data_IF_618972707359
#
_entry.id   IF_618972707359
#
_cell.length_a   1.000
_cell.length_b   1.000
_cell.length_c   1.000
_cell.angle_alpha   90.00
_cell.angle_beta   90.00
_cell.angle_gamma   90.00
#
_symmetry.space_group_name_H-M   'P 1'
#
loop_
_entity.id
_entity.type
_entity.pdbx_description
1 polymer ?
#
# COMPACT_ATOMS: atom_id res chain seq x y z
N UNK A 1 -31.95 -28.07 -75.36
CA UNK A 1 -32.09 -27.18 -74.23
C UNK A 1 -32.14 -28.34 -72.80
N UNK A 2 -31.25 -28.81 -72.43
CA UNK A 2 -31.49 -30.09 -71.23
C UNK A 2 -31.60 -29.14 -70.20
N UNK A 3 -32.83 -29.15 -69.64
CA UNK A 3 -33.47 -28.78 -68.21
C UNK A 3 -32.67 -29.17 -67.39
N UNK A 4 -31.75 -28.63 -66.77
CA UNK A 4 -31.13 -29.14 -65.05
C UNK A 4 -32.48 -28.85 -64.28
N UNK A 5 -33.12 -29.46 -64.10
CA UNK A 5 -33.92 -29.93 -62.37
C UNK A 5 -33.33 -29.69 -61.60
N UNK A 6 -32.81 -28.86 -60.60
CA UNK A 6 -31.73 -29.27 -59.63
C UNK A 6 -33.16 -29.46 -58.97
N UNK A 7 -32.75 -30.91 -57.83
CA UNK A 7 -34.30 -31.11 -57.02
C UNK A 7 -34.43 -29.87 -55.91
N UNK A 8 -35.37 -29.25 -55.31
CA UNK A 8 -35.41 -28.51 -54.61
C UNK A 8 -35.02 -28.90 -53.58
N UNK A 9 -35.26 -30.42 -52.81
CA UNK A 9 -35.28 -31.12 -52.09
C UNK A 9 -33.81 -30.86 -51.85
N UNK A 10 -32.94 -30.94 -52.47
CA UNK A 10 -31.01 -30.64 -52.32
C UNK A 10 -31.07 -29.49 -51.95
N UNK A 11 -31.57 -28.14 -52.63
CA UNK A 11 -31.46 -26.57 -52.27
C UNK A 11 -31.78 -26.76 -50.75
N UNK A 12 -32.86 -26.64 -50.24
CA UNK A 12 -33.05 -26.60 -49.10
C UNK A 12 -32.42 -27.14 -47.79
N UNK A 13 -31.99 -28.65 -48.00
CA UNK A 13 -30.81 -29.52 -47.19
C UNK A 13 -29.49 -28.51 -47.15
N UNK A 14 -29.54 -28.16 -47.94
CA UNK A 14 -28.10 -27.73 -48.32
C UNK A 14 -28.22 -26.18 -47.22
N UNK A 15 -29.14 -25.41 -48.03
CA UNK A 15 -29.21 -24.14 -46.89
C UNK A 15 -29.38 -24.30 -45.03
N UNK A 16 -30.26 -24.99 -44.87
CA UNK A 16 -30.11 -25.73 -43.66
C UNK A 16 -28.45 -26.45 -42.98
N UNK A 17 -27.79 -26.79 -43.79
CA UNK A 17 -26.60 -27.51 -43.28
C UNK A 17 -25.65 -26.28 -43.32
N UNK A 18 -25.57 -24.86 -44.38
CA UNK A 18 -24.74 -23.84 -44.17
C UNK A 18 -25.47 -23.06 -42.69
N UNK A 19 -26.23 -22.58 -42.93
CA UNK A 19 -27.10 -22.31 -41.20
C UNK A 19 -26.78 -22.73 -39.74
N UNK A 20 -26.79 -24.00 -40.27
CA UNK A 20 -26.30 -24.96 -38.85
C UNK A 20 -25.24 -24.62 -38.32
N UNK A 21 -24.11 -24.61 -39.54
CA UNK A 21 -22.48 -24.23 -39.39
C UNK A 21 -22.37 -23.29 -39.70
N UNK A 22 -22.81 -22.02 -39.67
CA UNK A 22 -22.50 -21.11 -39.78
C UNK A 22 -23.28 -20.26 -37.58
N UNK A 23 -24.10 -21.21 -37.38
CA UNK A 23 -24.68 -21.14 -35.96
C UNK A 23 -23.50 -21.60 -35.22
N UNK A 24 -23.18 -22.85 -35.28
CA UNK A 24 -22.10 -23.91 -34.70
C UNK A 24 -20.60 -22.96 -34.71
N UNK A 25 -20.44 -22.27 -36.41
CA UNK A 25 -19.06 -21.98 -36.14
C UNK A 25 -19.49 -20.53 -35.33
N UNK A 26 -20.38 -19.35 -35.30
CA UNK A 26 -20.54 -18.48 -34.26
C UNK A 26 -20.83 -18.81 -33.08
N UNK A 27 -21.44 -19.98 -32.51
CA UNK A 27 -21.04 -20.00 -31.48
C UNK A 27 -19.98 -20.43 -30.43
N UNK A 28 -18.92 -21.34 -31.47
CA UNK A 28 -17.65 -21.74 -31.52
C UNK A 28 -16.98 -20.69 -30.84
N UNK A 29 -16.56 -20.09 -32.10
CA UNK A 29 -15.96 -18.53 -32.37
C UNK A 29 -16.27 -17.41 -31.08
N UNK A 30 -17.35 -17.63 -30.11
CA UNK A 30 -18.11 -16.87 -29.21
C UNK A 30 -17.36 -17.75 -27.29
N UNK A 31 -16.62 -18.73 -28.08
CA UNK A 31 -16.06 -19.15 -26.62
C UNK A 31 -14.49 -19.65 -26.53
N UNK A 32 -13.96 -18.80 -27.57
CA UNK A 32 -12.41 -19.01 -26.70
C UNK A 32 -12.55 -18.16 -25.99
N UNK A 33 -12.33 -18.76 -24.65
CA UNK A 33 -12.00 -18.26 -23.90
C UNK A 33 -10.76 -17.49 -23.12
N UNK A 34 -10.39 -16.15 -23.42
CA UNK A 34 -9.13 -15.63 -23.82
C UNK A 34 -8.67 -15.66 -22.36
N UNK A 35 -7.95 -16.47 -22.49
CA UNK A 35 -6.76 -15.87 -20.67
C UNK A 35 -6.58 -14.57 -20.32
N UNK A 36 -7.46 -14.73 -19.32
CA UNK A 36 -7.34 -13.34 -18.62
C UNK A 36 -5.97 -12.31 -18.58
N UNK A 37 -6.21 -11.09 -18.63
CA UNK A 37 -4.40 -10.82 -18.68
C UNK A 37 -4.21 -10.15 -17.21
N UNK A 38 -3.05 -10.34 -16.91
CA UNK A 38 -2.70 -10.38 -15.46
C UNK A 38 -2.93 -8.85 -14.89
N UNK A 39 -3.39 -8.14 -14.49
CA UNK A 39 -3.17 -6.44 -14.24
C UNK A 39 -2.77 -6.29 -12.57
N UNK A 40 -1.44 -5.15 -12.46
CA UNK A 40 -1.61 -4.92 -10.78
C UNK A 40 -2.24 -3.58 -10.54
N UNK A 41 -2.31 -4.29 -9.32
CA UNK A 41 -3.47 -3.51 -8.45
C UNK A 41 -2.96 -3.40 -7.08
N UNK A 42 -2.26 -2.12 -6.90
CA UNK A 42 -1.78 -1.58 -5.39
C UNK A 42 -2.62 -0.11 -5.11
N UNK A 43 -3.12 -0.69 -3.74
CA UNK A 43 -3.74 0.38 -2.74
C UNK A 43 -3.21 0.81 -1.61
N UNK A 44 -3.04 1.98 -1.62
CA UNK A 44 -2.68 2.97 -0.30
C UNK A 44 -3.44 2.93 1.09
N UNK A 45 -3.43 2.35 1.78
CA UNK A 45 -4.57 2.91 3.09
C UNK A 45 -3.46 3.70 4.48
N UNK A 46 -3.83 4.81 4.30
CA UNK A 46 -3.39 5.58 5.23
C UNK A 46 -3.54 5.22 7.00
N UNK A 47 -3.04 6.21 7.82
CA UNK A 47 -2.70 5.67 9.14
C UNK A 47 -3.65 6.41 9.87
N UNK A 48 -3.88 6.46 11.40
CA UNK A 48 -4.51 7.63 12.24
C UNK A 48 -3.80 8.66 11.65
N UNK A 49 -4.72 9.53 12.15
CA UNK A 49 -5.28 11.10 11.83
C UNK A 49 -4.89 11.42 13.28
N UNK A 50 -4.05 12.10 13.78
CA UNK A 50 -3.96 13.01 14.69
C UNK A 50 -3.94 12.06 16.22
N UNK A 51 -3.24 11.16 16.36
CA UNK A 51 -3.86 10.20 17.93
C UNK A 51 -3.52 10.62 18.28
N UNK A 52 -3.01 12.52 18.82
CA UNK A 52 -3.00 13.35 19.94
C UNK A 52 -4.59 13.08 20.38
N UNK A 53 -5.31 13.24 20.27
CA UNK A 53 -7.20 13.78 20.09
C UNK A 53 -7.43 12.53 21.17
N UNK A 54 -6.73 11.62 20.83
CA UNK A 54 -7.82 10.20 21.57
C UNK A 54 -6.73 10.08 22.85
N UNK A 55 -5.91 10.74 23.24
CA UNK A 55 -5.20 10.80 25.00
C UNK A 55 -5.92 11.80 25.37
N UNK A 56 -7.12 12.73 25.22
CA UNK A 56 -8.22 13.52 25.22
C UNK A 56 -9.30 12.94 25.64
N UNK A 57 -9.22 11.86 25.17
CA UNK A 57 -10.82 10.96 25.10
C UNK A 57 -10.53 9.16 25.53
N UNK A 58 -9.48 9.21 26.61
CA UNK A 58 -8.80 7.32 26.53
C UNK A 58 -10.01 7.00 27.25
N UNK A 59 -11.22 6.99 27.40
CA UNK A 59 -12.16 6.16 28.38
C UNK A 59 -12.96 5.47 26.83
N UNK A 60 -13.19 6.45 25.76
CA UNK A 60 -14.39 6.54 24.69
C UNK A 60 -13.51 5.68 23.93
N UNK A 61 -12.35 6.29 24.02
CA UNK A 61 -11.04 5.15 22.53
C UNK A 61 -10.77 3.60 23.16
N UNK A 62 -10.89 3.85 24.25
CA UNK A 62 -10.71 2.54 24.87
C UNK A 62 -11.74 1.13 24.94
N UNK A 63 -13.25 1.70 25.37
CA UNK A 63 -13.99 1.30 25.16
C UNK A 63 -14.96 0.85 23.87
N UNK A 64 -13.93 1.25 23.46
CA UNK A 64 -14.71 1.15 21.53
C UNK A 64 -16.15 1.93 21.36
N UNK A 65 -16.83 2.62 22.02
CA UNK A 65 -18.00 2.73 21.94
C UNK A 65 -18.18 4.61 21.09
N UNK A 66 -17.01 4.68 20.35
CA UNK A 66 -17.20 5.94 19.90
C UNK A 66 -18.76 5.48 18.48
N UNK A 67 -19.43 6.86 18.75
CA UNK A 67 -20.68 7.09 18.26
C UNK A 67 -19.89 8.27 16.92
N UNK A 68 -20.81 8.67 15.68
CA UNK A 68 -20.56 9.38 14.72
C UNK A 68 -20.67 10.93 15.76
N UNK A 69 -21.36 11.50 16.56
CA UNK A 69 -21.78 12.57 17.70
C UNK A 69 -20.42 12.57 18.59
N UNK A 70 -19.85 11.68 18.98
CA UNK A 70 -18.69 11.94 19.62
C UNK A 70 -17.31 12.91 19.50
N UNK A 71 -17.24 14.11 20.02
CA UNK A 71 -16.67 14.50 19.74
C UNK A 71 -15.28 14.77 19.28
N UNK A 72 -14.56 13.56 19.54
CA UNK A 72 -13.24 13.15 18.95
C UNK A 72 -13.74 12.98 17.55
N UNK A 73 -14.67 12.09 17.28
CA UNK A 73 -15.07 11.84 15.94
C UNK A 73 -15.53 12.82 15.26
N UNK A 74 -16.33 13.68 15.41
CA UNK A 74 -16.08 14.93 14.80
C UNK A 74 -15.09 15.69 14.38
N UNK A 75 -14.43 15.56 15.26
CA UNK A 75 -12.91 16.84 15.14
C UNK A 75 -12.07 16.04 14.06
N UNK A 76 -12.38 14.75 14.48
CA UNK A 76 -11.24 13.81 13.60
C UNK A 76 -12.00 13.77 12.22
N UNK A 77 -13.26 14.14 12.01
CA UNK A 77 -14.19 14.07 10.56
C UNK A 77 -13.85 15.26 10.38
N UNK A 78 -13.60 16.07 10.71
CA UNK A 78 -13.52 17.89 10.17
C UNK A 78 -12.13 17.71 10.00
N UNK A 79 -10.70 17.73 10.78
CA UNK A 79 -9.55 17.74 10.20
C UNK A 79 -9.26 16.87 9.08
N UNK A 80 -9.99 15.62 8.81
CA UNK A 80 -9.82 14.93 7.57
C UNK A 80 -10.28 15.92 6.22
N UNK A 81 -11.16 16.62 6.44
CA UNK A 81 -11.23 17.24 5.33
C UNK A 81 -10.48 18.52 4.89
N UNK A 82 -9.53 18.51 5.66
CA UNK A 82 -8.75 19.56 5.96
C UNK A 82 -7.18 19.46 4.83
N UNK A 83 -7.67 20.31 3.59
CA UNK A 83 -6.25 19.82 2.73
C UNK A 83 -5.39 20.33 3.15
N UNK A 84 -4.82 20.71 3.84
CA UNK A 84 -3.13 20.31 4.77
C UNK A 84 -3.19 18.48 4.76
N UNK A 85 -3.94 17.82 5.33
CA UNK A 85 -3.30 16.20 5.29
C UNK A 85 -3.12 15.63 4.53
N UNK A 86 -4.03 16.18 2.85
CA UNK A 86 -3.71 15.58 1.47
C UNK A 86 -2.64 15.94 0.98
N UNK A 87 -1.87 17.14 1.38
CA UNK A 87 -1.00 17.88 1.01
C UNK A 87 0.53 16.79 1.44
N UNK A 88 0.36 16.80 2.74
CA UNK A 88 1.36 15.81 3.40
C UNK A 88 1.86 14.22 3.21
N UNK A 89 0.21 13.72 3.21
CA UNK A 89 0.38 12.36 3.46
C UNK A 89 -0.51 11.94 1.88
N UNK A 90 0.08 10.63 1.72
CA UNK A 90 -0.59 9.55 0.74
C UNK A 90 -1.88 9.25 0.67
N UNK A 91 -2.81 10.12 0.81
CA UNK A 91 -4.34 9.97 0.85
C UNK A 91 -5.51 10.91 0.63
N UNK A 92 -6.33 10.59 -0.52
CA UNK A 92 -7.66 11.67 -1.13
C UNK A 92 -8.59 11.57 0.25
N UNK A 93 -10.07 11.76 -0.56
CA UNK A 93 -10.87 11.49 0.28
C UNK A 93 -11.21 10.04 1.00
N UNK A 94 -12.39 10.35 1.68
CA UNK A 94 -12.89 8.80 1.90
C UNK A 94 -13.65 7.61 1.42
N UNK A 95 -12.86 6.29 1.15
CA UNK A 95 -13.23 5.50 0.49
C UNK A 95 -12.17 5.24 -0.60
N UNK A 96 -12.82 4.22 -1.96
CA UNK A 96 -11.74 3.74 -2.46
C UNK A 96 -11.94 4.68 -3.67
N UNK A 97 -10.46 5.42 -3.80
CA UNK A 97 -10.24 6.38 -5.32
C UNK A 97 -8.88 6.11 -5.90
N UNK A 98 -9.02 5.63 -7.32
CA UNK A 98 -8.06 5.92 -8.33
C UNK A 98 -7.36 6.77 -8.90
N UNK A 99 -6.09 6.68 -8.70
CA UNK A 99 -5.18 7.73 -9.93
C UNK A 99 -5.45 7.45 -10.86
N UNK A 100 -5.93 8.48 -11.82
CA UNK A 100 -6.05 8.06 -13.46
C UNK A 100 -4.38 8.50 -13.90
N UNK A 101 -4.78 7.33 -14.67
CA UNK A 101 -3.31 6.82 -16.04
C UNK A 101 -2.74 7.94 -16.72
N UNK A 102 -3.91 9.03 -16.89
CA UNK A 102 -3.00 10.53 -18.06
C UNK A 102 -2.17 11.36 -16.73
N UNK A 103 -2.61 11.04 -15.32
CA UNK A 103 -2.44 11.63 -14.31
C UNK A 103 -0.94 11.36 -14.19
N UNK A 104 -0.55 9.78 -13.82
CA UNK A 104 0.42 9.11 -13.86
C UNK A 104 1.46 9.55 -15.21
N UNK A 105 1.35 9.62 -16.57
CA UNK A 105 2.00 9.71 -17.70
C UNK A 105 2.22 11.56 -17.51
N UNK A 106 1.62 12.44 -17.08
CA UNK A 106 1.83 13.54 -16.65
C UNK A 106 3.31 13.77 -15.64
N UNK A 107 2.84 12.92 -14.74
CA UNK A 107 3.64 12.74 -13.41
C UNK A 107 5.17 12.36 -14.02
N UNK A 108 4.93 11.45 -14.72
CA UNK A 108 6.37 10.82 -15.64
C UNK A 108 7.57 11.99 -16.33
N UNK A 109 6.30 12.84 -17.18
CA UNK A 109 6.09 14.05 -17.89
C UNK A 109 7.28 15.06 -16.88
N UNK A 110 6.78 15.15 -16.03
CA UNK A 110 6.78 16.46 -15.16
C UNK A 110 6.27 17.64 -15.64
N UNK A 111 4.41 17.37 -15.53
CA UNK A 111 3.54 18.19 -16.31
C UNK A 111 2.59 17.83 -15.52
N UNK A 112 2.43 17.13 -14.45
CA UNK A 112 1.61 17.07 -13.49
C UNK A 112 0.50 18.55 -12.99
N UNK A 113 -0.77 19.04 -13.60
CA UNK A 113 -1.27 20.16 -12.74
C UNK A 113 -0.60 20.79 -11.48
N UNK A 114 -0.79 22.31 -11.45
CA UNK A 114 -0.65 22.72 -10.26
C UNK A 114 -1.53 22.22 -9.37
N UNK A 115 -2.53 22.05 -9.03
CA UNK A 115 -3.71 21.94 -8.04
C UNK A 115 -3.45 20.20 -7.67
N UNK A 116 -2.88 19.79 -8.63
CA UNK A 116 -2.95 17.67 -8.28
C UNK A 116 -1.19 17.59 -7.30
N UNK A 117 -0.40 18.35 -8.19
CA UNK A 117 1.07 18.34 -7.24
C UNK A 117 1.09 18.71 -6.04
N UNK A 118 0.77 19.28 -5.46
CA UNK A 118 0.46 19.58 -4.20
C UNK A 118 0.37 18.89 -3.33
N UNK A 119 -0.84 17.77 -3.80
CA UNK A 119 -1.40 16.41 -3.07
C UNK A 119 -0.38 15.30 -2.92
N UNK A 120 0.17 15.00 -1.60
CA UNK A 120 0.83 14.35 -1.69
C UNK A 120 0.68 12.93 -2.49
N UNK A 121 -0.98 12.24 -2.33
CA UNK A 121 -0.79 11.25 -3.10
C UNK A 121 -0.35 11.38 -4.36
N UNK A 122 -0.80 11.98 -5.19
CA UNK A 122 -0.26 12.13 -6.40
C UNK A 122 1.35 12.29 -6.72
N UNK A 123 1.85 12.71 -5.89
CA UNK A 123 3.48 13.27 -6.19
C UNK A 123 4.05 11.77 -5.25
N UNK A 124 3.22 10.90 -4.33
CA UNK A 124 4.01 9.64 -3.96
C UNK A 124 3.92 8.50 -4.71
N UNK A 125 2.60 8.28 -5.16
CA UNK A 125 1.99 7.36 -6.22
C UNK A 125 2.56 7.35 -7.60
N UNK A 126 3.13 8.70 -8.22
CA UNK A 126 3.65 9.17 -9.32
C UNK A 126 5.20 8.54 -9.18
N UNK A 127 5.91 8.73 -8.25
CA UNK A 127 7.22 8.83 -7.57
C UNK A 127 6.79 7.10 -7.51
N UNK A 128 6.27 5.81 -7.04
CA UNK A 128 5.93 4.93 -7.21
C UNK A 128 6.11 4.64 -8.60
N UNK A 129 4.91 4.34 -9.15
CA UNK A 129 4.56 4.42 -10.22
C UNK A 129 5.87 4.52 -11.12
N UNK A 130 6.99 5.39 -11.44
CA UNK A 130 8.05 5.88 -11.79
C UNK A 130 9.10 4.67 -11.87
N UNK A 131 9.28 4.55 -10.61
CA UNK A 131 10.25 3.14 -10.17
C UNK A 131 9.69 2.24 -10.45
N UNK A 132 8.77 1.42 -10.52
CA UNK A 132 7.71 0.08 -11.24
C UNK A 132 7.69 0.20 -12.31
N UNK A 133 7.98 1.43 -13.29
CA UNK A 133 8.07 1.10 -14.88
C UNK A 133 9.73 1.04 -14.91
N UNK A 134 10.80 1.53 -14.38
CA UNK A 134 11.89 1.37 -14.28
C UNK A 134 12.49 -0.18 -14.17
N UNK A 135 11.81 -0.34 -13.17
CA UNK A 135 11.48 -1.94 -13.11
C UNK A 135 11.40 -3.01 -13.66
N UNK A 136 10.28 -2.96 -14.11
CA UNK A 136 9.73 -3.59 -15.58
C UNK A 136 10.14 -3.78 -16.71
N UNK A 137 10.30 -2.66 -16.86
CA UNK A 137 11.58 -2.46 -18.38
C UNK A 137 12.52 -3.05 -18.30
N UNK A 138 13.12 -3.70 -17.38
CA UNK A 138 14.49 -4.89 -17.39
C UNK A 138 13.64 -5.99 -17.29
N UNK A 139 12.46 -6.70 -17.42
CA UNK A 139 12.02 -7.90 -16.89
C UNK A 139 10.86 -8.40 -18.38
N UNK A 140 11.29 -7.27 -19.26
CA UNK A 140 10.47 -7.77 -20.96
C UNK A 140 8.63 -8.41 -20.78
N UNK A 141 8.46 -7.65 -19.34
CA UNK A 141 6.72 -8.21 -19.30
C UNK A 141 6.41 -7.18 -18.81
N UNK A 142 5.48 -6.54 -19.93
CA UNK A 142 4.21 -5.85 -20.00
C UNK A 142 2.84 -5.88 -19.04
N UNK A 143 3.13 -5.14 -17.56
CA UNK A 143 2.01 -5.45 -17.28
C UNK A 143 1.48 -3.93 -16.93
N UNK A 144 0.22 -4.40 -16.73
CA UNK A 144 -0.63 -2.78 -16.39
C UNK A 144 -0.58 -2.63 -15.03
N UNK A 145 -0.77 -1.28 -14.27
CA UNK A 145 -0.41 -0.94 -13.11
C UNK A 145 -1.75 -0.20 -13.33
N UNK A 146 -2.84 -0.53 -12.11
CA UNK A 146 -3.54 0.69 -11.52
C UNK A 146 -3.68 0.85 -10.09
N UNK A 147 -3.40 2.24 -9.83
CA UNK A 147 -3.18 2.90 -8.15
C UNK A 147 -4.43 3.67 -7.54
N UNK A 148 -4.67 3.48 -6.32
CA UNK A 148 -5.75 3.67 -5.40
C UNK A 148 -5.18 4.17 -4.29
N UNK A 149 -6.04 5.04 -3.26
CA UNK A 149 -5.73 5.62 -2.22
C UNK A 149 -7.60 4.37 -1.52
N UNK A 150 -7.21 4.40 -0.28
CA UNK A 150 -8.41 4.11 0.60
C UNK A 150 -8.23 4.65 1.72
N UNK A 151 -9.26 5.95 1.80
CA UNK A 151 -9.62 6.93 2.81
C UNK A 151 -10.00 6.34 3.98
N UNK A 152 -10.21 6.27 5.52
CA UNK A 152 -10.63 5.96 6.36
C UNK A 152 -11.05 7.72 7.35
N UNK A 153 -11.85 7.61 8.42
CA UNK A 153 -12.06 8.65 9.32
C UNK A 153 -10.33 8.62 10.09
N UNK A 154 -9.63 7.45 10.30
CA UNK A 154 -8.32 7.55 10.59
C UNK A 154 -8.84 7.35 12.34
N UNK A 155 -9.96 6.86 12.37
CA UNK A 155 -10.06 6.88 14.10
C UNK A 155 -9.36 5.53 14.92
N UNK A 156 -8.96 6.13 15.98
CA UNK A 156 -7.94 5.23 16.99
C UNK A 156 -8.95 3.43 17.60
N UNK A 157 -10.23 3.85 17.66
CA UNK A 157 -10.87 2.46 17.94
C UNK A 157 -10.79 0.98 17.38
N UNK A 158 -10.70 -0.16 17.83
CA UNK A 158 -10.78 -1.09 17.40
C UNK A 158 -11.74 -1.40 16.18
N UNK A 159 -13.26 -0.97 17.53
CA UNK A 159 -14.31 -1.44 16.51
C UNK A 159 -14.60 -0.43 15.09
N UNK A 160 -13.74 0.89 15.33
CA UNK A 160 -13.89 1.09 13.93
C UNK A 160 -13.18 0.84 13.05
N UNK A 161 -11.43 0.19 13.66
CA UNK A 161 -10.81 -0.45 12.13
C UNK A 161 -11.62 -1.62 12.10
N UNK A 162 -11.87 -2.34 12.86
CA UNK A 162 -13.07 -3.63 12.00
C UNK A 162 -14.43 -2.96 11.19
N UNK A 163 -15.23 -1.90 11.28
CA UNK A 163 -15.86 -1.75 10.45
C UNK A 163 -15.23 -1.41 9.23
N UNK A 164 -14.03 -0.47 9.31
CA UNK A 164 -13.54 0.02 7.90
C UNK A 164 -13.06 -0.82 7.31
N UNK A 165 -12.45 -2.14 7.71
CA UNK A 165 -11.81 -3.13 7.32
C UNK A 165 -12.92 -4.13 6.28
N UNK A 166 -14.23 -3.78 7.01
CA UNK A 166 -15.33 -4.49 6.03
C UNK A 166 -15.91 -3.35 5.03
N UNK A 167 -15.60 -2.33 5.07
CA UNK A 167 -15.90 -1.66 4.16
C UNK A 167 -14.54 -1.83 2.89
N UNK A 168 -13.61 -1.53 3.24
CA UNK A 168 -12.26 -1.93 2.62
C UNK A 168 -12.49 -3.53 1.91
N UNK A 169 -13.19 -5.01 2.44
CA UNK A 169 -13.56 -5.70 2.27
C UNK A 169 -14.54 -5.95 0.92
N UNK A 170 -15.60 -5.45 1.26
CA UNK A 170 -16.78 -5.37 0.11
C UNK A 170 -16.20 -3.95 -0.76
N UNK A 171 -15.41 -3.07 -0.73
CA UNK A 171 -14.84 -2.21 -1.72
C UNK A 171 -14.26 -3.02 -2.52
N UNK A 172 -12.96 -3.80 -2.20
CA UNK A 172 -12.14 -4.86 -2.93
C UNK A 172 -13.23 -6.34 -3.91
N UNK A 173 -13.73 -6.63 -2.82
CA UNK A 173 -15.02 -7.90 -3.70
C UNK A 173 -15.48 -7.29 -5.57
N UNK A 174 -16.05 -5.70 -5.13
CA UNK A 174 -16.43 -5.04 -6.23
C UNK A 174 -15.93 -4.82 -7.08
N UNK A 175 -14.72 -4.61 -6.88
CA UNK A 175 -13.15 -4.08 -7.94
C UNK A 175 -12.65 -5.22 -8.28
N UNK A 176 -12.43 -6.35 -7.50
CA UNK A 176 -12.40 -7.59 -8.59
C UNK A 176 -13.10 -7.88 -9.57
N UNK A 177 -14.64 -8.02 -8.77
CA UNK A 177 -15.35 -8.25 -10.06
C UNK A 177 -15.19 -7.50 -11.22
N UNK A 178 -15.31 -5.74 -11.23
CA UNK A 178 -15.48 -5.15 -12.44
C UNK A 178 -14.14 -5.40 -13.04
N UNK A 179 -12.76 -5.99 -12.63
CA UNK A 179 -11.73 -6.21 -13.34
C UNK A 179 -11.88 -7.51 -13.89
N UNK A 180 -12.49 -8.62 -13.27
CA UNK A 180 -13.16 -9.80 -14.34
C UNK A 180 -13.94 -9.55 -15.22
N UNK A 181 -15.06 -8.80 -15.08
CA UNK A 181 -15.55 -8.45 -16.49
C UNK A 181 -15.24 -7.50 -17.21
N UNK A 182 -13.95 -7.08 -16.88
CA UNK A 182 -13.22 -6.42 -18.25
C UNK A 182 -12.10 -7.53 -18.60
N UNK A 183 -11.99 -8.76 -18.40
CA UNK A 183 -11.40 -10.10 -18.68
C UNK A 183 -10.01 -9.47 -18.12
N UNK A 184 -9.71 -8.96 -16.85
CA UNK A 184 -8.39 -8.97 -16.59
C UNK A 184 -8.64 -9.94 -15.05
N UNK A 185 -7.18 -10.22 -14.88
CA UNK A 185 -7.36 -11.13 -13.63
C UNK A 185 -6.06 -10.05 -12.64
N UNK A 186 -6.70 -9.34 -11.50
CA UNK A 186 -6.13 -8.47 -10.70
C UNK A 186 -5.82 -9.43 -9.47
N UNK A 187 -3.91 -8.58 -9.66
CA UNK A 187 -3.22 -8.88 -8.65
C UNK A 187 -3.04 -7.92 -7.83
N UNK A 188 -3.31 -7.97 -6.43
CA UNK A 188 -4.22 -7.06 -5.54
C UNK A 188 -2.41 -6.93 -4.29
N UNK A 189 -2.11 -5.46 -4.62
CA UNK A 189 -1.27 -5.25 -3.14
C UNK A 189 -2.14 -4.18 -2.62
N UNK A 190 -1.58 -4.35 -0.78
CA UNK A 190 -2.23 -3.27 -0.18
C UNK A 190 -0.87 -2.80 0.71
N UNK A 191 -1.07 -1.19 0.79
CA UNK A 191 -0.02 -0.89 1.42
C UNK A 191 -0.38 0.16 2.65
N UNK A 192 -0.54 -0.65 3.75
CA UNK A 192 -1.01 0.42 5.05
C UNK A 192 0.21 0.40 6.14
N UNK A 193 0.21 2.14 5.78
CA UNK A 193 0.60 2.67 7.47
C UNK A 193 0.18 2.81 8.57
N UNK A 194 0.91 2.70 9.46
CA UNK A 194 0.52 2.95 10.87
C UNK A 194 -0.57 1.72 11.20
N UNK A 195 -1.95 2.95 11.59
CA UNK A 195 -2.88 1.80 12.04
C UNK A 195 -3.68 1.03 10.62
N UNK A 196 -3.32 1.87 9.65
CA UNK A 196 -3.82 1.30 8.53
C UNK A 196 -3.37 0.25 8.15
N UNK A 197 -2.70 -0.54 8.25
CA UNK A 197 -2.08 -1.65 8.56
C UNK A 197 -3.00 -3.16 9.37
N UNK A 198 -3.32 -2.49 10.61
CA UNK A 198 -4.24 -2.71 11.22
C UNK A 198 -5.77 -2.88 10.71
N UNK A 199 -6.53 -1.87 9.94
CA UNK A 199 -7.21 -2.16 9.16
C UNK A 199 -7.27 -3.23 8.05
N UNK A 200 -6.15 -3.27 7.27
CA UNK A 200 -5.95 -4.00 6.24
C UNK A 200 -5.93 -5.72 6.77
N UNK A 201 -5.33 -5.63 7.79
CA UNK A 201 -4.95 -7.01 8.50
C UNK A 201 -7.00 -8.05 9.30
N UNK A 202 -7.38 -6.46 9.71
CA UNK A 202 -9.03 -6.99 9.63
C UNK A 202 -10.06 -7.45 8.44
N UNK A 203 -9.17 -6.90 7.67
CA UNK A 203 -10.18 -7.75 6.09
C UNK A 203 -10.03 -8.96 5.86
N UNK A 204 -9.00 -9.63 7.14
CA UNK A 204 -9.62 -11.00 7.02
C UNK A 204 -10.54 -11.35 7.95
N UNK A 205 -11.34 -11.06 9.29
CA UNK A 205 -12.54 -11.35 9.58
C UNK A 205 -13.79 -11.18 9.10
N UNK A 206 -14.04 -9.96 8.48
CA UNK A 206 -14.20 -9.72 7.13
C UNK A 206 -14.68 -10.80 6.18
N UNK A 207 -13.22 -11.21 5.08
CA UNK A 207 -13.65 -12.54 4.78
C UNK A 207 -14.31 -13.67 5.41
N UNK A 208 -14.28 -14.23 6.69
CA UNK A 208 -14.62 -15.41 7.08
C UNK A 208 -16.10 -14.96 7.50
N UNK A 209 -16.66 -13.99 7.24
CA UNK A 209 -18.74 -13.40 7.51
C UNK A 209 -18.89 -13.68 6.41
N UNK A 210 -18.20 -13.81 4.81
CA UNK A 210 -18.48 -13.25 3.07
C UNK A 210 -18.80 -14.57 2.88
N UNK A 211 -19.37 -14.72 2.12
CA UNK A 211 -19.38 -15.70 0.95
C UNK A 211 -18.38 -15.45 -0.16
N UNK A 212 -18.15 -14.46 -0.35
CA UNK A 212 -17.43 -14.24 -1.69
C UNK A 212 -15.70 -14.72 -1.22
N UNK A 213 -15.23 -15.37 -1.77
CA UNK A 213 -14.07 -15.56 -1.33
C UNK A 213 -12.84 -14.92 -2.74
N UNK A 214 -12.09 -13.96 -2.27
CA UNK A 214 -11.00 -12.93 -2.85
C UNK A 214 -9.30 -13.73 -2.29
N UNK A 215 -8.80 -13.50 -2.87
CA UNK A 215 -7.55 -13.14 -2.70
C UNK A 215 -6.63 -12.10 -2.49
N UNK A 216 -5.64 -11.80 -1.59
CA UNK A 216 -4.78 -10.30 -1.55
C UNK A 216 -3.52 -10.86 -1.79
N UNK A 217 -2.54 -10.72 -2.75
CA UNK A 217 -1.04 -11.29 -2.69
C UNK A 217 -0.04 -10.91 -1.90
N UNK A 218 -0.51 -9.24 -2.04
CA UNK A 218 0.52 -8.94 -1.11
C UNK A 218 -0.32 -8.15 -0.14
N UNK A 219 0.41 -8.29 1.09
CA UNK A 219 0.28 -7.13 2.14
C UNK A 219 1.55 -6.16 2.42
N UNK A 220 1.83 -4.98 2.61
CA UNK A 220 2.95 -4.48 3.14
C UNK A 220 2.36 -3.35 4.39
N UNK A 221 2.94 -3.74 4.98
CA UNK A 221 2.50 -3.05 6.68
C UNK A 221 4.40 -2.16 6.88
N UNK A 222 3.71 -0.99 6.97
CA UNK A 222 4.67 0.24 6.97
C UNK A 222 4.72 0.68 8.29
N UNK A 223 5.49 0.69 9.44
CA UNK A 223 5.32 1.10 10.80
C UNK A 223 4.01 0.62 11.58
N UNK A 224 3.51 -0.38 11.33
CA UNK A 224 2.00 -0.66 11.79
C UNK A 224 2.84 -1.01 13.33
N UNK A 225 1.78 -0.30 14.33
CA UNK A 225 2.02 -1.42 15.56
C UNK A 225 1.23 -2.59 15.57
N UNK A 226 1.57 -3.27 15.32
CA UNK A 226 0.86 -5.11 15.75
C UNK A 226 0.61 -5.37 17.32
N UNK A 227 -0.89 -5.82 16.94
CA UNK A 227 -1.62 -5.75 18.29
C UNK A 227 -1.72 -7.49 17.97
N UNK A 228 -1.60 -8.10 19.23
CA UNK A 228 -2.24 -9.53 19.20
C UNK A 228 -2.88 -10.22 18.60
N UNK A 229 -4.87 -9.45 18.59
CA UNK A 229 -5.30 -9.83 18.05
C UNK A 229 -5.56 -9.39 16.41
N UNK A 230 -4.24 -8.44 16.36
CA UNK A 230 -4.02 -8.11 14.47
C UNK A 230 -3.43 -9.09 13.74
N UNK A 231 -2.19 -9.56 14.37
CA UNK A 231 -0.96 -9.90 13.71
C UNK A 231 -1.33 -11.39 13.81
N UNK A 232 -2.47 -11.68 14.42
CA UNK A 232 -3.00 -13.45 14.19
C UNK A 232 -3.71 -13.87 12.88
N UNK A 233 -3.73 -12.64 12.34
CA UNK A 233 -4.62 -12.33 10.98
C UNK A 233 -3.47 -12.33 10.27
N UNK A 234 -2.64 -12.41 9.72
CA UNK A 234 -1.56 -12.32 8.83
C UNK A 234 -1.47 -13.68 8.48
N UNK A 235 -1.61 -14.37 9.46
CA UNK A 235 -1.84 -16.06 8.93
C UNK A 235 -3.05 -16.42 7.98
N UNK A 236 -4.42 -15.61 8.10
CA UNK A 236 -5.43 -16.30 7.18
C UNK A 236 -4.90 -16.18 5.69
N UNK A 237 -5.77 -16.87 4.75
CA UNK A 237 -5.73 -17.90 3.69
C UNK A 237 -5.99 -16.28 2.84
N UNK A 238 -6.78 -15.33 3.41
CA UNK A 238 -7.02 -14.30 2.25
C UNK A 238 -5.88 -13.37 1.86
N UNK A 239 -4.55 -13.63 2.63
CA UNK A 239 -3.39 -13.26 2.32
C UNK A 239 -2.16 -14.16 1.85
N UNK A 240 -1.97 -13.85 0.51
CA UNK A 240 -0.93 -14.68 0.11
C UNK A 240 0.46 -14.17 0.66
N UNK A 241 0.82 -13.04 0.17
CA UNK A 241 2.28 -12.73 1.04
C UNK A 241 1.72 -11.61 2.39
N UNK A 242 2.52 -11.87 3.41
CA UNK A 242 2.40 -9.77 4.74
C UNK A 242 3.82 -9.91 4.50
N UNK A 243 4.30 -8.68 4.20
CA UNK A 243 5.74 -7.52 4.44
C UNK A 243 5.66 -6.78 5.72
N UNK A 244 6.01 -7.06 6.82
CA UNK A 244 6.27 -6.25 7.96
C UNK A 244 7.56 -5.24 7.81
N UNK A 245 7.33 -4.14 7.83
CA UNK A 245 8.60 -3.21 7.59
C UNK A 245 8.59 -2.04 8.82
N UNK A 246 9.70 -2.56 9.35
CA UNK A 246 9.58 -1.14 10.90
C UNK A 246 11.15 -1.11 10.99
N UNK A 247 11.00 -0.28 11.77
CA UNK A 247 12.55 0.66 12.31
C UNK A 247 12.80 0.35 14.02
N UNK A 248 13.64 0.70 14.69
CA UNK A 248 14.09 0.60 15.74
C UNK A 248 13.96 1.97 16.47
N UNK A 249 13.45 3.29 15.30
CA UNK A 249 13.61 4.35 15.45
C UNK A 249 11.78 4.67 15.21
N UNK A 250 11.46 4.24 14.86
CA UNK A 250 9.72 4.21 15.10
C UNK A 250 9.65 3.65 16.67
N UNK A 251 8.94 5.13 17.53
CA UNK A 251 8.42 3.97 18.92
C UNK A 251 7.39 4.09 19.03
N UNK A 252 6.23 4.12 17.65
CA UNK A 252 5.30 4.16 18.01
C UNK A 252 4.87 2.73 17.96
N UNK A 253 5.52 2.13 17.05
CA UNK A 253 5.05 0.31 16.63
C UNK A 253 5.06 -0.16 18.28
N UNK A 254 6.15 0.16 19.08
CA UNK A 254 6.04 -1.08 20.42
C UNK A 254 5.49 0.16 21.59
N UNK A 255 4.89 1.45 21.26
CA UNK A 255 4.74 2.44 22.23
C UNK A 255 2.62 2.44 22.04
N UNK A 256 2.40 1.87 21.20
CA UNK A 256 0.74 2.14 20.83
C UNK A 256 0.14 0.86 22.35
N UNK A 257 0.33 1.47 23.80
CA UNK A 257 -0.17 0.61 24.49
C UNK A 257 -2.22 0.85 24.44
N UNK A 258 -3.00 2.06 23.90
CA UNK A 258 -3.55 2.28 24.20
C UNK A 258 -4.62 2.51 23.42
N UNK A 259 -4.21 1.89 21.76
CA UNK A 259 -5.31 1.88 20.93
C UNK A 259 -5.54 0.08 20.54
N UNK A 260 -5.05 -0.76 21.50
CA UNK A 260 -5.06 -2.47 21.71
C UNK A 260 -5.63 -2.78 23.31
N UNK A 261 -6.93 -3.79 23.37
CA UNK A 261 -7.58 -4.16 24.05
C UNK A 261 -6.32 -4.70 25.64
N UNK A 262 -5.21 -5.52 24.81
CA UNK A 262 -3.72 -5.80 25.60
C UNK A 262 -3.06 -5.07 26.04
N UNK A 263 -3.12 -3.84 25.84
CA UNK A 263 -2.36 -2.72 26.42
C UNK A 263 -0.42 -3.14 25.68
N UNK A 264 -0.52 -3.80 24.86
CA UNK A 264 0.77 -4.05 24.38
C UNK A 264 1.02 -4.23 22.85
N UNK A 265 2.00 -3.39 21.85
CA UNK A 265 2.02 -3.74 20.58
C UNK A 265 3.57 -4.06 20.22
N UNK A 266 3.46 -4.58 19.51
CA UNK A 266 4.71 -5.58 18.92
C UNK A 266 5.41 -4.97 17.48
N UNK A 267 6.63 -4.72 17.27
CA UNK A 267 6.99 -4.20 15.79
C UNK A 267 7.25 -5.63 15.16
N UNK A 268 7.82 -6.89 15.64
CA UNK A 268 7.89 -8.16 14.53
C UNK A 268 6.76 -9.07 14.95
N UNK A 269 5.81 -8.75 13.70
CA UNK A 269 5.03 -10.84 13.83
C UNK A 269 5.97 -11.47 14.50
N UNK A 270 7.47 -11.76 14.58
CA UNK A 270 8.11 -12.88 15.04
C UNK A 270 8.20 -12.94 16.62
N UNK A 271 7.70 -11.77 17.04
CA UNK A 271 7.76 -11.28 18.50
C UNK A 271 6.21 -11.93 19.04
N UNK A 272 5.46 -12.63 18.18
CA UNK A 272 3.75 -12.70 18.26
C UNK A 272 3.60 -14.12 18.34
N UNK A 273 4.00 -15.10 16.94
CA UNK A 273 4.49 -16.45 16.84
C UNK A 273 5.83 -16.89 15.80
N UNK A 274 6.03 -18.16 15.66
CA UNK A 274 6.86 -18.17 15.15
C UNK A 274 6.56 -18.36 13.67
N UNK A 275 7.13 -17.29 12.81
CA UNK A 275 6.95 -16.68 11.38
C UNK A 275 7.55 -18.34 10.44
N UNK A 276 8.84 -18.56 11.09
CA UNK A 276 9.46 -19.62 10.35
C UNK A 276 8.95 -20.74 10.12
N UNK A 277 8.68 -21.57 10.72
CA UNK A 277 7.59 -22.81 11.61
C UNK A 277 6.33 -22.90 10.58
N UNK A 278 5.77 -21.65 10.98
CA UNK A 278 4.13 -21.24 10.02
C UNK A 278 4.27 -21.45 8.50
N UNK A 279 5.47 -20.67 7.79
CA UNK A 279 5.88 -20.73 5.96
C UNK A 279 6.15 -22.20 6.23
N UNK A 280 6.91 -22.80 6.83
CA UNK A 280 7.46 -24.73 6.17
C UNK A 280 6.16 -25.08 6.32
N UNK A 281 4.78 -25.04 7.38
CA UNK A 281 4.00 -26.02 6.78
C UNK A 281 3.04 -25.12 6.16
N UNK A 282 2.87 -23.64 5.50
CA UNK A 282 1.78 -23.26 4.80
C UNK A 282 2.25 -23.44 3.01
N UNK A 283 2.58 -23.92 2.19
CA UNK A 283 3.52 -23.63 1.25
C UNK A 283 2.55 -22.41 0.67
N UNK A 284 3.50 -21.58 -0.06
CA UNK A 284 2.59 -20.44 -0.99
C UNK A 284 2.09 -19.10 -0.08
N UNK A 285 2.16 -19.84 1.28
CA UNK A 285 2.26 -18.23 2.21
C UNK A 285 4.03 -18.07 2.31
N UNK A 286 3.99 -16.11 2.20
CA UNK A 286 4.73 -15.80 2.99
C UNK A 286 4.85 -14.91 3.93
N UNK A 287 5.37 -14.51 4.69
CA UNK A 287 5.46 -13.81 6.01
C UNK A 287 6.99 -13.25 6.52
N UNK A 288 7.08 -12.08 6.21
CA UNK A 288 8.59 -11.73 6.23
C UNK A 288 8.71 -10.16 6.96
N UNK A 289 9.42 -10.09 8.28
CA UNK A 289 9.87 -9.24 9.15
C UNK A 289 11.37 -8.28 8.94
N UNK A 290 10.82 -6.94 7.91
CA UNK A 290 12.31 -6.55 7.58
C UNK A 290 12.29 -4.98 8.11
N UNK A 291 13.77 -5.44 8.86
CA UNK A 291 14.40 -3.91 9.75
C UNK A 291 14.86 -3.42 8.62
N UNK A 292 14.35 -1.22 8.22
CA UNK A 292 14.83 -1.01 7.68
C UNK A 292 15.55 0.01 8.29
N UNK A 293 17.42 -0.14 8.05
CA UNK A 293 17.96 0.87 8.35
C UNK A 293 19.02 1.75 7.00
N UNK A 294 19.14 2.74 7.31
CA UNK A 294 19.80 3.79 6.95
C UNK A 294 21.31 3.75 6.85
N UNK A 295 22.13 3.34 5.72
CA UNK A 295 23.60 2.49 6.15
C UNK A 295 24.08 2.29 7.42
N UNK A 296 23.37 1.01 7.95
CA UNK A 296 23.28 0.27 8.98
C UNK A 296 22.52 1.06 10.04
N UNK A 297 22.47 2.44 10.25
CA UNK A 297 21.61 3.04 11.12
C UNK A 297 20.39 2.11 11.26
N UNK A 298 19.71 1.55 12.39
CA UNK A 298 18.97 0.99 12.72
C UNK A 298 17.94 1.96 13.49
N UNK A 299 17.76 2.70 13.74
CA UNK A 299 17.33 4.17 14.31
C UNK A 299 16.74 5.26 13.54
N UNK A 300 17.60 5.36 12.37
CA UNK A 300 17.00 6.17 10.96
C UNK A 300 16.20 6.54 10.62
N UNK A 301 14.99 5.58 10.87
CA UNK A 301 13.54 6.01 10.05
C UNK A 301 12.87 5.89 11.72
N UNK A 302 12.06 7.35 11.76
CA UNK A 302 11.04 7.29 12.52
C UNK A 302 9.69 6.95 11.84
N UNK A 303 8.64 6.98 12.58
CA UNK A 303 7.21 6.62 12.19
C UNK A 303 6.86 7.31 10.83
N UNK A 304 7.05 8.82 11.10
CA UNK A 304 6.89 9.48 9.37
C UNK A 304 7.54 9.26 8.40
N UNK A 305 8.62 8.76 8.66
CA UNK A 305 9.41 8.87 7.09
C UNK A 305 8.92 7.95 5.72
N UNK A 306 8.15 6.52 6.76
CA UNK A 306 7.23 5.59 5.63
C UNK A 306 6.17 6.00 4.94
N UNK A 307 5.80 7.62 5.77
CA UNK A 307 4.32 7.72 4.67
C UNK A 307 4.43 9.30 4.57
N UNK A 308 4.96 10.48 5.22
CA UNK A 308 4.62 11.42 5.47
C UNK A 308 5.81 12.25 3.97
N UNK A 309 5.33 13.61 3.71
CA UNK A 309 6.48 14.02 3.03
C UNK A 309 7.76 15.05 4.19
N UNK A 310 9.03 15.10 3.76
CA UNK A 310 9.98 15.78 4.47
C UNK A 310 10.20 15.52 5.71
N UNK A 311 9.99 14.18 5.95
CA UNK A 311 9.73 13.71 7.85
C UNK A 311 11.35 12.79 8.03
N UNK A 312 12.32 13.27 7.60
CA UNK A 312 13.40 13.00 7.71
C UNK A 312 14.04 13.77 9.34
N UNK A 313 13.45 13.16 10.12
CA UNK A 313 14.40 14.07 11.31
C UNK A 313 15.71 13.00 12.02
N UNK A 314 16.46 13.41 12.35
CA UNK A 314 17.55 12.99 13.58
C UNK A 314 16.47 13.35 14.86
N UNK A 315 16.56 12.11 15.88
CA UNK A 315 15.95 12.37 17.35
C UNK A 315 16.36 13.51 18.10
N UNK A 316 15.52 13.99 18.50
CA UNK A 316 15.85 15.44 19.58
C UNK A 316 17.18 15.40 20.38
N UNK A 317 18.04 14.53 20.27
CA UNK A 317 19.12 14.14 20.96
C UNK A 317 20.04 13.58 19.99
N UNK A 318 20.44 13.54 19.16
CA UNK A 318 20.95 12.43 18.16
C UNK A 318 21.69 12.94 16.92
N UNK A 319 23.18 13.46 16.91
CA UNK A 319 23.89 13.64 15.79
C UNK A 319 23.42 12.55 14.78
N UNK A 320 23.07 13.22 13.40
CA UNK A 320 22.81 12.17 12.30
C UNK A 320 24.37 11.24 12.13
N UNK A 321 24.83 9.96 12.20
CA UNK A 321 25.57 9.82 11.16
C UNK A 321 25.81 10.07 9.53
N UNK A 322 26.64 10.56 8.94
CA UNK A 322 27.18 11.38 8.18
C UNK A 322 26.46 10.48 6.86
N UNK A 323 26.62 9.25 6.59
CA UNK A 323 25.99 8.59 5.93
C UNK A 323 24.27 8.31 5.69
N UNK A 324 23.70 8.03 6.75
CA UNK A 324 22.44 8.22 6.95
C UNK A 324 22.13 9.89 6.25
N UNK A 325 22.74 10.83 6.94
CA UNK A 325 22.18 12.24 6.08
C UNK A 325 22.45 11.97 4.17
N UNK A 326 23.24 11.54 3.71
CA UNK A 326 23.34 11.37 2.45
C UNK A 326 21.97 10.34 2.11
N UNK A 327 21.52 9.50 3.09
CA UNK A 327 20.10 8.83 2.45
C UNK A 327 19.33 10.17 2.29
N UNK A 328 19.02 10.59 3.94
CA UNK A 328 17.70 11.30 3.64
C UNK A 328 17.89 12.89 2.40
N UNK A 329 19.35 13.26 2.37
CA UNK A 329 19.81 14.14 1.31
C UNK A 329 18.94 13.70 0.10
N UNK A 330 19.14 11.99 -0.20
CA UNK A 330 18.65 11.66 -1.75
C UNK A 330 17.28 11.67 -1.90
N UNK A 331 16.95 11.15 -0.45
CA UNK A 331 15.11 10.97 -0.73
C UNK A 331 13.99 12.46 0.04
N UNK A 332 15.19 13.56 0.39
CA UNK A 332 14.03 14.30 1.21
C UNK A 332 13.75 15.33 -0.31
N UNK A 333 12.27 15.63 -0.23
CA UNK A 333 11.09 15.62 0.90
C UNK A 333 10.11 13.94 0.00
N UNK A 334 10.49 13.07 -0.69
CA UNK A 334 9.81 11.81 -0.89
C UNK A 334 9.36 10.73 0.44
N UNK A 335 8.40 10.38 0.62
CA UNK A 335 8.94 9.18 2.17
C UNK A 335 8.81 7.90 1.22
N UNK A 336 9.19 7.02 2.36
CA UNK A 336 10.28 5.70 2.14
C UNK A 336 8.99 4.62 1.03
N UNK A 337 7.79 4.68 1.67
CA UNK A 337 6.74 4.17 0.72
C UNK A 337 6.94 3.91 -0.94
N UNK A 338 7.80 5.29 -1.32
CA UNK A 338 7.69 4.92 -2.77
C UNK A 338 8.78 4.16 -3.28
N UNK A 339 9.83 3.56 -2.50
CA UNK A 339 10.36 2.50 -2.51
C UNK A 339 10.13 0.87 -2.96
N UNK A 340 8.61 0.89 -2.02
CA UNK A 340 8.66 -0.24 -1.89
C UNK A 340 8.50 -1.47 -3.06
N UNK A 341 8.41 -0.75 -4.67
CA UNK A 341 8.85 -2.00 -6.03
C UNK A 341 9.81 -2.20 -5.75
N UNK A 342 10.97 -1.66 -5.25
CA UNK A 342 12.33 -2.51 -5.20
C UNK A 342 12.74 -3.41 -4.01
N UNK A 343 11.74 -2.88 -2.84
CA UNK A 343 11.79 -4.02 -1.89
C UNK A 343 10.81 -5.25 -2.36
N UNK A 344 9.79 -4.78 -3.01
CA UNK A 344 9.01 -6.37 -3.76
C UNK A 344 9.90 -7.22 -4.46
N UNK A 345 10.37 -6.54 -5.39
CA UNK A 345 11.77 -6.85 -6.61
C UNK A 345 13.09 -8.22 -5.68
N UNK A 346 13.23 -7.25 -4.52
CA UNK A 346 14.59 -8.57 -4.00
C UNK A 346 13.70 -9.57 -2.80
N UNK A 347 12.89 -9.27 -2.31
CA UNK A 347 11.87 -9.96 -2.11
C UNK A 347 11.22 -11.47 -3.05
N UNK A 348 11.32 -10.90 -4.48
CA UNK A 348 10.87 -11.91 -4.86
C UNK A 348 12.08 -12.69 -5.35
N UNK A 349 13.17 -12.19 -5.41
CA UNK A 349 14.92 -12.90 -6.04
C UNK A 349 15.37 -13.79 -4.52
N UNK A 350 15.14 -13.15 -3.21
CA UNK A 350 15.35 -13.92 -2.13
C UNK A 350 14.62 -14.88 -1.69
N UNK A 351 13.01 -15.07 -2.06
CA UNK A 351 12.21 -16.43 -1.99
C UNK A 351 12.80 -17.33 -2.93
N UNK A 352 13.14 -17.37 -3.88
CA UNK A 352 13.95 -18.00 -5.18
C UNK A 352 14.81 -18.67 -4.42
N UNK A 353 15.95 -17.80 -3.88
CA UNK A 353 17.15 -18.47 -3.38
C UNK A 353 17.27 -18.92 -1.92
N UNK A 354 16.68 -18.55 -0.98
CA UNK A 354 16.64 -18.74 0.57
C UNK A 354 15.10 -19.06 0.72
N UNK A 355 15.03 -19.92 0.88
CA UNK A 355 13.40 -20.67 0.90
C UNK A 355 13.32 -20.93 2.69
N UNK A 356 12.25 -20.12 3.03
CA UNK A 356 11.90 -19.93 4.15
C UNK A 356 12.68 -18.89 5.28
N UNK A 357 13.33 -17.36 5.16
CA UNK A 357 13.86 -16.87 5.71
C UNK A 357 12.75 -15.84 6.10
N UNK A 358 12.38 -15.28 7.41
CA UNK A 358 11.33 -14.41 7.57
C UNK A 358 11.84 -13.06 8.21
N UNK A 359 12.96 -13.06 8.20
CA UNK A 359 13.74 -11.76 9.50
C UNK A 359 14.55 -11.58 8.19
N UNK A 360 14.95 -9.99 7.78
CA UNK A 360 15.72 -9.66 7.31
C UNK A 360 15.78 -8.40 8.07
N UNK A 361 16.91 -7.83 7.49
CA UNK A 361 17.10 -6.46 7.20
C UNK A 361 17.91 -5.80 5.96
N UNK A 362 17.02 -4.49 5.56
CA UNK A 362 17.13 -3.94 4.37
C UNK A 362 17.88 -3.07 5.03
N UNK A 363 19.18 -2.62 4.39
CA UNK A 363 19.93 -1.54 4.52
C UNK A 363 19.69 -0.69 3.27
N UNK A 364 19.52 1.03 3.21
CA UNK A 364 19.06 2.02 2.26
C UNK A 364 20.88 2.26 2.50
N UNK A 365 21.06 2.21 1.52
CA UNK A 365 22.54 3.23 1.12
C UNK A 365 22.34 3.94 -0.01
N UNK A 366 22.83 4.94 0.17
CA UNK A 366 23.77 6.00 -0.61
C UNK A 366 25.02 6.62 -0.48
N UNK A 367 25.68 6.37 -1.84
CA UNK A 367 26.76 6.77 -1.88
C UNK A 367 27.04 7.80 -3.52
N UNK A 368 28.17 7.95 -3.75
CA UNK A 368 28.28 9.05 -4.68
C UNK A 368 27.46 8.60 -6.23
N UNK A 369 27.90 7.37 -6.51
CA UNK A 369 27.35 6.04 -7.59
C UNK A 369 26.12 5.43 -7.43
N UNK A 370 25.80 5.20 -6.26
CA UNK A 370 24.72 4.21 -5.70
C UNK A 370 23.60 4.98 -5.29
N UNK A 371 22.51 4.71 -5.15
CA UNK A 371 21.35 4.73 -4.35
C UNK A 371 20.33 3.44 -4.61
N UNK A 372 20.17 2.37 -3.02
CA UNK A 372 19.45 1.34 -3.44
C UNK A 372 19.29 0.43 -1.87
N UNK A 373 18.74 -0.56 -2.07
CA UNK A 373 19.25 -1.34 -0.68
C UNK A 373 19.67 -2.85 -0.86
N UNK A 374 20.38 -3.06 0.20
CA UNK A 374 21.02 -4.30 0.48
C UNK A 374 19.92 -5.22 1.42
N UNK A 375 20.12 -6.33 1.13
CA UNK A 375 19.32 -7.44 1.89
C UNK A 375 20.52 -8.03 2.83
N UNK A 376 20.69 -7.74 4.02
CA UNK A 376 21.41 -8.55 5.07
C UNK A 376 20.49 -9.64 5.90
N UNK A 377 21.37 -10.72 6.18
CA UNK A 377 21.03 -11.63 6.97
C UNK A 377 20.63 -11.17 8.30
N UNK A 378 19.31 -10.86 9.09
CA UNK A 378 19.44 -10.27 10.31
C UNK A 378 20.70 -11.35 11.79
N UNK A 379 20.68 -12.18 11.06
CA UNK A 379 21.71 -13.00 12.21
C UNK A 379 23.22 -12.68 12.26
N UNK A 380 23.79 -12.24 10.85
CA UNK A 380 25.36 -12.27 10.80
C UNK A 380 25.24 -11.23 9.60
N UNK A 381 24.66 -9.94 9.21
CA UNK A 381 24.79 -9.44 8.45
C UNK A 381 25.23 -9.66 7.21
N UNK A 382 25.37 -10.68 6.97
CA UNK A 382 25.73 -11.48 5.25
C UNK A 382 24.54 -10.27 4.63
N UNK A 383 25.53 -9.95 3.37
CA UNK A 383 24.88 -9.13 2.22
C UNK A 383 24.34 -10.43 1.55
N UNK A 384 22.89 -10.62 1.26
CA UNK A 384 22.42 -11.77 0.67
C UNK A 384 22.53 -10.87 -0.75
N UNK A 385 21.59 -9.86 -1.24
CA UNK A 385 21.40 -9.35 -2.46
C UNK A 385 21.69 -7.61 -2.16
N UNK A 386 21.14 -7.48 -3.58
CA UNK A 386 21.71 -5.52 -3.60
C UNK A 386 20.14 -5.73 -5.00
N UNK A 387 19.72 -4.10 -4.82
CA UNK A 387 18.83 -4.47 -5.61
C UNK A 387 19.64 -3.66 -6.53
N UNK A 388 18.73 -3.32 -7.57
CA UNK A 388 18.98 -2.31 -9.37
C UNK A 388 19.37 -0.70 -8.32
N UNK A 389 20.48 -0.13 -8.40
CA UNK A 389 20.91 1.16 -8.89
C UNK A 389 19.98 1.78 -9.31
N UNK A 390 19.19 2.83 -8.29
CA UNK A 390 17.78 3.92 -8.68
C UNK A 390 18.35 5.07 -8.78
N UNK A 391 19.75 5.49 -8.10
CA UNK A 391 20.14 6.78 -7.83
C UNK A 391 19.88 7.64 -8.98
N UNK A 392 19.46 7.75 -9.90
CA UNK A 392 19.41 8.95 -11.26
C UNK A 392 17.93 8.91 -11.41
N UNK A 393 17.16 7.70 -11.26
CA UNK A 393 15.65 8.17 -10.72
C UNK A 393 15.23 8.90 -10.11
N UNK A 394 15.26 8.59 -8.68
CA UNK A 394 15.23 9.12 -7.14
C UNK A 394 15.65 10.53 -7.29
N UNK A 395 16.81 10.90 -8.02
CA UNK A 395 17.31 12.08 -8.28
C UNK A 395 16.04 12.82 -9.16
N UNK A 396 15.86 12.50 -10.16
CA UNK A 396 14.76 12.85 -11.18
C UNK A 396 13.49 12.81 -10.55
N UNK A 397 12.95 12.10 -9.55
CA UNK A 397 11.84 12.04 -8.99
C UNK A 397 12.01 13.32 -7.89
N UNK A 398 12.91 12.85 -7.25
CA UNK A 398 13.15 14.34 -5.69
C UNK A 398 13.11 15.46 -6.12
N UNK A 399 13.76 16.16 -7.49
CA UNK A 399 14.04 17.07 -8.07
C UNK A 399 12.56 17.69 -8.60
N UNK A 400 11.89 16.73 -8.93
CA UNK A 400 10.46 17.21 -9.22
C UNK A 400 9.64 17.41 -8.36
N UNK A 401 9.70 17.20 -7.08
CA UNK A 401 9.11 16.56 -6.03
C UNK A 401 9.57 17.80 -5.02
N UNK A 402 10.73 18.62 -5.16
CA UNK A 402 11.32 19.90 -4.88
C UNK A 402 10.77 21.08 -5.15
N UNK A 403 10.48 20.79 -6.82
CA UNK A 403 9.93 21.88 -7.58
C UNK A 403 8.51 22.39 -7.75
N UNK A 404 7.69 21.18 -7.43
CA UNK A 404 6.34 20.73 -8.03
C UNK A 404 5.66 20.97 -6.61
N UNK A 405 5.85 19.97 -5.62
CA UNK A 405 5.07 19.67 -4.35
C UNK A 405 5.87 20.66 -3.30
N UNK A 406 5.18 22.33 -3.71
CA UNK A 406 4.96 23.22 -2.38
C UNK A 406 3.91 23.06 -1.35
N UNK A 407 4.01 22.58 -0.72
CA UNK A 407 2.98 22.48 0.43
C UNK A 407 2.86 23.76 1.00
N UNK A 408 1.47 24.22 1.71
CA UNK A 408 1.62 25.64 2.21
C UNK A 408 2.50 25.59 3.31
N UNK A 409 3.67 26.34 3.03
CA UNK A 409 5.33 27.00 3.46
C UNK A 409 4.93 27.65 4.67
N UNK A 410 5.22 27.95 5.92
CA UNK A 410 5.67 28.62 7.09
C UNK A 410 5.11 27.92 8.21
N UNK A 411 4.63 26.61 8.59
CA UNK A 411 4.62 26.22 9.68
C UNK A 411 5.14 24.84 9.89
N UNK A 412 5.63 23.95 11.21
CA UNK A 412 6.25 22.77 11.63
C UNK A 412 5.10 22.18 11.16
N UNK A 413 5.05 20.47 11.17
CA UNK A 413 4.18 19.67 10.66
C UNK A 413 2.87 19.74 12.01
N UNK A 414 3.96 19.74 13.45
CA UNK A 414 2.86 19.64 14.50
C UNK A 414 2.20 20.89 14.94
N UNK A 415 2.38 22.08 14.38
CA UNK A 415 1.38 23.43 14.54
C UNK A 415 0.67 23.66 13.67
N UNK A 416 0.98 23.12 11.93
CA UNK A 416 -0.13 22.80 10.97
C UNK A 416 -1.86 22.09 11.50
N UNK A 417 -0.94 21.09 12.36
CA UNK A 417 -1.91 19.82 12.56
C UNK A 417 -2.88 20.69 14.31
N UNK A 418 -1.89 21.20 15.09
CA UNK A 418 -2.44 22.11 16.28
C UNK A 418 -3.71 23.08 15.44
N UNK A 419 -3.58 23.90 15.15
CA UNK A 419 -4.22 24.66 14.15
C UNK A 419 -5.44 24.11 13.33
N UNK A 420 -5.15 22.97 12.67
CA UNK A 420 -6.26 22.26 12.28
C UNK A 420 -7.29 21.62 13.75
N UNK A 421 -6.13 21.09 14.26
CA UNK A 421 -7.11 20.73 15.55
C UNK A 421 -8.22 21.87 16.43
N UNK A 422 -7.49 23.20 16.63
CA UNK A 422 -8.07 24.42 17.19
C UNK A 422 -9.46 24.79 16.73
N UNK A 423 -9.40 24.86 15.32
CA UNK A 423 -10.40 25.24 13.82
C UNK A 423 -11.18 23.74 14.20
N UNK A 424 -11.16 23.09 14.23
CA UNK A 424 -11.64 21.53 14.33
C UNK A 424 -12.70 21.54 15.91
N UNK A 425 -12.23 22.10 16.82
CA UNK A 425 -12.47 22.30 18.10
C UNK A 425 -13.69 23.18 18.26
N UNK A 426 -13.01 24.59 17.47
CA UNK A 426 -14.01 25.79 17.83
C UNK A 426 -14.92 25.43 16.79
N UNK A 427 -15.03 24.86 16.04
CA UNK A 427 -16.24 24.75 15.55
C UNK A 427 -17.16 23.57 15.82
N UNK A 428 -16.73 23.00 17.27
CA UNK A 428 -17.47 22.10 18.02
C UNK A 428 -18.36 22.82 18.88
N UNK A 429 -18.04 24.17 19.39
CA UNK A 429 -18.57 24.89 20.75
C UNK A 429 -19.33 25.81 20.02
N UNK A 430 -19.30 26.47 18.61
CA UNK A 430 -20.33 27.27 18.18
C UNK A 430 -21.16 26.18 17.29
#
# INVERSE_FOLDING_TARGET
MENYMIDKKQLVSGIYLTSILLIITATFSLQVKKTPIKKQVTIFVHGTVFPFLAFLNPHKTYIHNLDSQDWYSRCIGQLRTNPLLQEDCIMLDVGLHKIDNGYLQQYTQQTLPPALSKKGAYQAIGAYHTITKLLANNSKQHVEHDYYTFGFTGLLSESHRKQTAEDLYQTLIKLIYTYKQQNYEPIITLCGYSHGGNVILYTAQAAERSPAAISIDTVVLLGTPLQTETAQLAKKSIFKTVINIYSTGDTVQSGDSFSTPHGITHRKLSDLFNTQEYVKVCPGKHLYDLQITADEDKQAFGHCAYWFFNHYSPGLFNTTPVNTQAVYNTLTPLPLVILIPLVKELLKKTSFTYQNITDLTLSLNAHESYFGFQVLNAHNNQCLLKSANIKNSVSRIQQYAQTSWQPYVHESFSMRLAVGALTALQTLVT
#
